data_IF_943726086583
#
_entry.id   IF_943726086583
#
_cell.length_a   1.000
_cell.length_b   1.000
_cell.length_c   1.000
_cell.angle_alpha   90.00
_cell.angle_beta   90.00
_cell.angle_gamma   90.00
#
_symmetry.space_group_name_H-M   'P 1'
#
loop_
_entity.id
_entity.type
_entity.pdbx_description
1 polymer ?
#
# COMPACT_ATOMS: atom_id res chain seq x y z
N UNK A 1 4.97 80.95 -9.68
CA UNK A 1 5.03 80.27 -10.20
C UNK A 1 4.65 78.42 -9.56
N UNK A 2 4.56 77.89 -10.47
CA UNK A 2 4.02 76.42 -10.12
C UNK A 2 5.97 75.20 -10.26
N UNK A 3 6.11 75.09 -8.92
CA UNK A 3 7.27 73.83 -9.29
C UNK A 3 7.48 72.98 -9.85
N UNK A 4 8.32 72.53 -10.49
CA UNK A 4 8.35 71.20 -11.73
C UNK A 4 7.84 69.64 -10.66
N UNK A 5 7.16 68.92 -11.00
CA UNK A 5 6.27 67.79 -10.43
C UNK A 5 7.90 66.51 -10.80
N UNK A 6 7.77 66.33 -9.93
CA UNK A 6 8.90 64.97 -10.51
C UNK A 6 8.45 63.99 -10.70
N UNK A 7 9.18 63.34 -12.07
CA UNK A 7 9.00 62.33 -12.60
C UNK A 7 9.25 60.93 -11.72
N UNK A 8 8.38 60.64 -11.43
CA UNK A 8 8.74 59.21 -10.49
C UNK A 8 8.80 57.91 -11.96
N UNK A 9 9.99 57.51 -11.66
CA UNK A 9 10.70 56.66 -12.55
C UNK A 9 10.16 55.24 -12.21
N UNK A 10 10.30 53.89 -13.58
CA UNK A 10 9.65 52.77 -13.10
C UNK A 10 10.32 52.30 -12.29
N UNK A 11 12.10 52.65 -12.38
CA UNK A 11 12.97 52.05 -11.50
C UNK A 11 12.73 52.17 -10.00
N UNK A 12 12.63 53.12 -9.79
CA UNK A 12 12.36 53.71 -8.29
C UNK A 12 10.81 52.77 -7.51
N UNK A 13 9.96 52.67 -8.08
CA UNK A 13 9.06 52.04 -7.87
C UNK A 13 9.06 50.48 -7.65
N UNK A 14 10.16 50.07 -8.21
CA UNK A 14 11.01 48.98 -8.21
C UNK A 14 12.10 48.09 -6.96
N UNK A 15 12.41 49.27 -6.95
CA UNK A 15 13.52 48.95 -5.52
C UNK A 15 12.72 49.25 -4.40
N UNK A 16 11.76 50.75 -4.38
CA UNK A 16 10.99 50.99 -3.27
C UNK A 16 10.17 49.71 -2.88
N UNK A 17 9.63 49.30 -3.44
CA UNK A 17 8.55 47.64 -3.23
C UNK A 17 10.09 46.53 -2.72
N UNK A 18 10.97 46.61 -3.23
CA UNK A 18 11.81 45.43 -3.29
C UNK A 18 12.48 45.46 -1.49
N UNK A 19 12.76 47.10 -1.51
CA UNK A 19 13.19 47.68 0.00
C UNK A 19 12.09 47.82 1.05
N UNK A 20 10.89 47.90 0.65
CA UNK A 20 10.15 47.86 1.71
C UNK A 20 9.55 46.16 2.09
N UNK A 21 9.76 45.22 0.87
CA UNK A 21 9.76 44.12 1.35
C UNK A 21 10.62 43.70 2.14
N UNK A 22 12.01 44.30 2.25
CA UNK A 22 12.91 43.55 2.58
C UNK A 22 12.78 44.17 4.23
N UNK A 23 12.79 45.11 4.28
CA UNK A 23 12.40 45.91 5.82
C UNK A 23 11.30 45.29 6.85
N UNK A 24 10.00 45.39 5.79
CA UNK A 24 8.93 44.46 6.14
C UNK A 24 9.13 42.85 6.65
N UNK A 25 9.84 42.49 5.99
CA UNK A 25 10.21 40.97 6.00
C UNK A 25 11.17 40.91 7.18
N UNK A 26 11.90 41.93 7.60
CA UNK A 26 13.03 42.11 8.64
C UNK A 26 12.20 42.12 9.73
N UNK A 27 11.54 43.23 9.80
CA UNK A 27 10.91 43.43 11.09
C UNK A 27 9.87 42.26 11.29
N UNK A 28 9.34 41.41 10.91
CA UNK A 28 8.53 40.59 11.06
C UNK A 28 8.78 39.31 11.53
N UNK A 29 10.54 39.16 11.08
CA UNK A 29 11.48 38.35 11.56
C UNK A 29 11.87 38.43 12.87
N UNK A 30 11.91 39.45 13.27
CA UNK A 30 12.70 40.72 14.91
C UNK A 30 11.53 40.08 15.60
N UNK A 31 10.14 40.81 15.16
CA UNK A 31 9.22 40.71 16.07
C UNK A 31 8.57 39.17 16.22
N UNK A 32 8.56 38.08 15.45
CA UNK A 32 8.21 37.01 15.51
C UNK A 32 9.23 35.66 15.15
N UNK A 33 10.54 36.10 16.12
CA UNK A 33 11.26 34.83 15.89
C UNK A 33 11.49 33.95 16.55
N UNK A 34 11.05 34.24 17.77
CA UNK A 34 10.29 33.04 18.98
C UNK A 34 9.37 32.24 18.29
N UNK A 35 8.55 32.39 17.85
CA UNK A 35 7.32 31.66 17.25
C UNK A 35 7.33 31.48 15.43
N UNK A 36 8.60 31.46 15.09
CA UNK A 36 8.96 31.65 13.51
C UNK A 36 10.44 30.00 14.17
N UNK A 37 10.56 30.40 15.14
CA UNK A 37 12.07 29.27 15.66
C UNK A 37 11.32 28.02 16.02
N UNK A 38 10.08 28.41 16.55
CA UNK A 38 9.50 26.82 17.12
C UNK A 38 8.75 26.74 15.96
N UNK A 39 7.78 27.13 14.39
CA UNK A 39 7.58 26.95 13.94
C UNK A 39 8.28 25.97 13.11
N UNK A 40 9.81 26.30 13.00
CA UNK A 40 10.91 25.75 12.17
C UNK A 40 10.97 24.14 12.69
N UNK A 41 11.21 24.04 14.55
CA UNK A 41 11.32 23.21 15.04
C UNK A 41 10.46 22.27 14.77
N UNK A 42 8.89 22.54 14.69
CA UNK A 42 7.59 21.72 14.77
C UNK A 42 7.97 20.65 13.03
N UNK A 43 8.21 21.99 12.16
CA UNK A 43 8.78 21.23 10.94
C UNK A 43 9.48 20.56 10.73
N UNK A 44 11.20 21.04 11.14
CA UNK A 44 12.03 20.00 11.29
C UNK A 44 11.93 18.59 11.78
N UNK A 45 10.98 18.38 12.96
CA UNK A 45 10.41 17.19 13.45
C UNK A 45 9.80 16.32 12.67
N UNK A 46 8.55 17.18 11.74
CA UNK A 46 7.49 16.73 11.05
C UNK A 46 8.69 15.95 10.00
N UNK A 47 9.55 16.65 9.43
CA UNK A 47 10.64 16.30 8.37
C UNK A 47 11.05 15.03 8.40
N UNK A 48 11.63 14.63 9.92
CA UNK A 48 12.52 13.16 10.47
C UNK A 48 11.83 12.61 10.61
N UNK A 49 10.53 12.84 11.06
CA UNK A 49 9.87 11.78 11.15
C UNK A 49 8.86 10.99 10.33
N UNK A 50 8.63 11.74 9.15
CA UNK A 50 8.37 11.53 7.54
C UNK A 50 9.76 10.53 7.36
N UNK A 51 11.03 10.86 7.09
CA UNK A 51 12.14 10.45 6.50
C UNK A 51 12.06 9.15 7.15
N UNK A 52 12.08 9.05 8.43
CA UNK A 52 12.13 7.67 9.36
C UNK A 52 11.14 6.94 8.47
N UNK A 53 9.83 7.34 8.78
CA UNK A 53 8.60 6.41 8.46
C UNK A 53 8.70 6.17 7.04
N UNK A 54 9.37 6.42 6.07
CA UNK A 54 10.15 6.11 4.50
C UNK A 54 10.41 5.08 4.52
N UNK A 55 11.97 5.63 5.25
CA UNK A 55 13.09 4.33 5.42
C UNK A 55 12.56 3.44 6.17
N UNK A 56 11.41 3.18 7.14
CA UNK A 56 10.92 1.99 8.21
C UNK A 56 10.40 1.29 6.95
N UNK A 57 9.58 2.04 6.55
CA UNK A 57 8.42 1.13 5.21
C UNK A 57 9.44 0.45 4.11
N UNK A 58 10.26 1.07 4.25
CA UNK A 58 11.38 0.90 2.20
C UNK A 58 12.16 -0.90 3.00
N UNK A 59 12.75 -0.42 4.39
CA UNK A 59 12.88 -1.64 4.84
C UNK A 59 12.36 -2.95 5.08
N UNK A 60 11.39 -2.63 5.28
CA UNK A 60 10.33 -3.55 5.97
C UNK A 60 10.31 -4.20 4.38
N UNK A 61 10.15 -3.69 3.44
CA UNK A 61 9.39 -3.90 1.82
C UNK A 61 10.30 -4.78 1.61
N UNK A 62 11.60 -4.30 1.47
CA UNK A 62 13.14 -5.21 1.13
C UNK A 62 13.18 -6.47 1.74
N UNK A 63 12.92 -7.00 3.23
CA UNK A 63 12.90 -8.30 4.03
C UNK A 63 11.95 -8.64 3.81
N UNK A 64 10.44 -8.29 3.65
CA UNK A 64 9.16 -9.00 3.29
C UNK A 64 9.45 -9.71 1.82
N UNK A 65 9.95 -8.80 0.49
CA UNK A 65 10.51 -9.66 -0.56
C UNK A 65 11.35 -10.98 -0.31
N UNK A 66 12.49 -10.36 0.47
CA UNK A 66 13.63 -11.72 0.94
C UNK A 66 12.81 -12.68 1.21
N UNK A 67 12.22 -12.84 2.32
CA UNK A 67 11.24 -14.00 2.87
C UNK A 67 10.39 -14.17 1.76
N UNK A 68 9.96 -13.77 1.55
CA UNK A 68 8.78 -14.26 -0.33
C UNK A 68 9.57 -15.34 -1.01
N UNK A 69 10.73 -14.56 -1.36
CA UNK A 69 11.66 -15.15 -2.04
C UNK A 69 11.91 -16.54 -1.61
N UNK A 70 12.77 -16.31 -0.58
CA UNK A 70 13.30 -17.61 0.24
C UNK A 70 12.02 -18.93 0.49
N UNK A 71 10.81 -18.47 0.88
CA UNK A 71 9.67 -19.27 0.76
C UNK A 71 9.28 -19.78 -0.58
N UNK A 72 9.16 -19.27 -1.57
CA UNK A 72 8.82 -19.80 -2.48
C UNK A 72 10.17 -20.80 -3.24
N UNK A 73 11.28 -20.59 -2.73
CA UNK A 73 12.59 -21.35 -3.44
C UNK A 73 12.71 -22.28 -2.37
N UNK A 74 12.13 -22.95 -1.30
CA UNK A 74 11.82 -23.51 -0.54
C UNK A 74 10.68 -24.61 -0.99
N UNK A 75 9.65 -23.52 -1.36
CA UNK A 75 8.31 -24.50 -1.39
C UNK A 75 8.70 -25.40 -2.98
N UNK A 76 9.83 -24.71 -4.11
CA UNK A 76 10.04 -25.25 -5.46
C UNK A 76 11.24 -26.25 -4.76
N UNK A 77 11.30 -26.72 -3.93
CA UNK A 77 13.01 -27.81 -3.62
C UNK A 77 11.85 -28.75 -2.79
N UNK A 78 10.30 -28.66 -2.45
CA UNK A 78 9.69 -29.43 -2.23
C UNK A 78 9.58 -29.24 -0.44
N UNK A 79 10.22 -28.62 0.21
CA UNK A 79 9.99 -28.17 1.35
C UNK A 79 8.79 -27.13 2.23
N UNK A 80 7.80 -28.01 1.85
CA UNK A 80 6.55 -27.19 2.28
C UNK A 80 6.49 -26.62 3.25
N UNK A 81 7.28 -27.33 4.75
CA UNK A 81 7.36 -27.26 6.40
C UNK A 81 7.76 -25.94 6.13
N UNK A 82 9.05 -25.63 5.56
CA UNK A 82 10.37 -24.45 5.42
C UNK A 82 9.46 -23.59 5.16
N UNK A 83 9.08 -23.50 3.87
CA UNK A 83 8.09 -22.43 2.99
C UNK A 83 6.86 -22.27 4.07
N UNK A 84 6.01 -22.71 4.67
CA UNK A 84 5.00 -22.74 5.92
C UNK A 84 5.37 -21.61 6.67
N UNK A 85 6.40 -22.29 6.98
CA UNK A 85 7.16 -21.09 8.28
C UNK A 85 8.06 -19.88 8.08
N UNK A 86 7.99 -19.84 7.20
CA UNK A 86 9.08 -18.29 6.33
C UNK A 86 7.56 -17.74 5.81
N UNK A 87 6.37 -18.28 5.06
CA UNK A 87 5.31 -17.43 4.88
C UNK A 87 4.57 -17.01 6.05
N UNK A 88 4.53 -17.65 7.19
CA UNK A 88 3.57 -17.37 8.48
C UNK A 88 4.24 -15.92 9.30
N UNK A 89 5.73 -16.08 9.14
CA UNK A 89 6.50 -14.88 9.49
C UNK A 89 6.31 -13.76 8.84
N UNK A 90 6.54 -14.14 7.80
CA UNK A 90 6.04 -12.98 6.34
C UNK A 90 4.69 -12.51 6.61
N UNK A 91 4.09 -12.87 6.56
CA UNK A 91 2.23 -12.29 7.13
C UNK A 91 2.00 -11.89 8.49
N UNK A 92 2.33 -12.31 9.39
CA UNK A 92 2.77 -11.71 10.54
C UNK A 92 3.62 -10.72 11.19
N UNK A 93 4.78 -10.23 10.47
CA UNK A 93 5.64 -9.58 10.61
C UNK A 93 5.51 -8.37 9.99
N UNK A 94 5.68 -8.72 8.64
CA UNK A 94 5.26 -7.87 7.65
C UNK A 94 3.96 -6.98 6.90
N UNK A 95 3.16 -6.87 7.63
CA UNK A 95 1.65 -7.03 7.84
C UNK A 95 1.40 -5.52 6.81
N UNK A 96 0.83 -5.39 5.78
CA UNK A 96 0.52 -3.80 5.07
C UNK A 96 1.64 -3.83 4.08
N UNK A 97 2.66 -5.03 3.40
CA UNK A 97 3.49 -4.54 2.50
C UNK A 97 2.80 -5.65 1.40
N UNK A 98 2.90 -5.39 0.13
CA UNK A 98 2.37 -5.86 -0.72
C UNK A 98 2.88 -7.80 -1.05
N UNK A 99 4.58 -7.95 -0.48
CA UNK A 99 4.88 -8.94 -0.26
C UNK A 99 4.28 -9.82 0.76
N UNK A 100 3.87 -9.42 2.05
CA UNK A 100 2.77 -10.31 2.95
C UNK A 100 1.64 -10.75 2.23
N UNK A 101 0.43 -9.73 1.63
CA UNK A 101 -0.30 -10.03 0.79
C UNK A 101 -0.35 -11.23 -0.30
N UNK A 102 1.12 -11.24 -0.83
CA UNK A 102 1.47 -12.91 -1.75
C UNK A 102 1.54 -13.84 -0.90
N UNK A 103 2.10 -13.58 0.37
CA UNK A 103 2.42 -14.34 1.07
C UNK A 103 0.88 -15.31 2.04
N UNK A 104 0.12 -14.27 2.30
CA UNK A 104 -1.29 -14.95 2.41
C UNK A 104 -1.87 -15.57 1.40
N UNK A 105 -1.88 -15.49 0.16
CA UNK A 105 -1.94 -16.43 -1.12
C UNK A 105 -1.35 -16.77 -1.22
N UNK A 106 -0.31 -17.78 -0.95
CA UNK A 106 0.38 -18.41 -0.82
C UNK A 106 0.41 -19.92 0.12
N UNK A 107 -0.05 -19.41 1.27
CA UNK A 107 -0.34 -19.61 2.37
C UNK A 107 -1.27 -20.64 2.42
N UNK A 108 -2.80 -19.46 1.69
CA UNK A 108 -3.68 -20.03 1.83
C UNK A 108 -3.94 -21.14 0.64
N UNK A 109 -3.67 -20.93 -0.59
CA UNK A 109 -2.96 -22.27 -1.55
C UNK A 109 -2.13 -23.86 -1.08
N UNK A 110 -1.41 -23.37 -0.08
CA UNK A 110 -0.53 -24.65 0.26
C UNK A 110 -1.45 -25.11 1.42
N UNK A 111 -2.52 -24.45 2.26
CA UNK A 111 -3.85 -24.88 3.00
C UNK A 111 -4.79 -25.56 2.18
N UNK A 112 -4.91 -24.96 1.05
CA UNK A 112 -5.74 -25.66 0.03
C UNK A 112 -5.72 -26.83 -0.38
N UNK A 113 -4.09 -27.18 -0.73
CA UNK A 113 -3.41 -28.28 -1.15
C UNK A 113 -3.38 -29.60 -0.63
N UNK A 114 -3.36 -28.98 1.01
CA UNK A 114 -3.29 -30.01 2.53
C UNK A 114 -5.06 -30.44 2.64
N UNK A 115 -5.65 -29.93 1.90
CA UNK A 115 -7.12 -29.94 2.36
C UNK A 115 -7.43 -29.54 3.42
N UNK A 116 -6.66 -28.04 4.15
CA UNK A 116 -7.20 -27.74 5.17
C UNK A 116 -7.68 -26.44 4.45
N UNK A 117 -8.83 -26.33 4.44
CA UNK A 117 -9.96 -25.39 3.84
C UNK A 117 -10.69 -24.38 4.84
N UNK A 118 -10.07 -24.93 6.22
CA UNK A 118 -10.53 -23.93 7.18
C UNK A 118 -9.42 -22.90 7.27
N UNK A 119 -8.08 -23.24 7.43
CA UNK A 119 -7.36 -22.28 6.85
C UNK A 119 -6.91 -21.27 5.83
N UNK A 120 -6.78 -22.10 4.97
CA UNK A 120 -7.23 -21.61 3.16
C UNK A 120 -8.45 -20.58 3.47
N UNK A 121 -9.52 -20.83 3.94
CA UNK A 121 -10.52 -19.42 4.19
C UNK A 121 -9.88 -18.71 4.60
N UNK A 122 -9.02 -18.97 6.16
CA UNK A 122 -8.89 -17.43 6.70
C UNK A 122 -7.38 -16.56 6.10
N UNK A 123 -6.40 -17.29 5.39
CA UNK A 123 -5.74 -16.44 4.41
C UNK A 123 -6.08 -15.80 2.93
N UNK A 124 -7.14 -16.64 2.54
CA UNK A 124 -7.38 -15.98 1.24
C UNK A 124 -8.72 -14.76 1.82
N UNK A 125 -9.37 -14.78 2.83
CA UNK A 125 -10.08 -13.82 3.51
C UNK A 125 -9.26 -12.72 3.81
N UNK A 126 -7.74 -12.42 4.59
CA UNK A 126 -6.97 -12.13 5.24
C UNK A 126 -6.91 -11.10 3.64
N UNK A 127 -6.36 -12.05 2.69
CA UNK A 127 -5.00 -11.33 1.19
C UNK A 127 -7.00 -10.40 0.62
N UNK A 128 -8.16 -10.76 0.46
CA UNK A 128 -9.16 -10.04 0.04
C UNK A 128 -9.71 -8.68 0.91
N UNK A 129 -9.40 -8.62 2.39
CA UNK A 129 -9.88 -8.10 2.85
C UNK A 129 -8.84 -6.94 3.28
N UNK A 130 -7.84 -7.43 3.62
CA UNK A 130 -6.20 -6.31 3.67
C UNK A 130 -5.89 -6.09 2.16
N UNK A 131 -5.55 -6.66 1.06
CA UNK A 131 -4.71 -6.53 0.49
C UNK A 131 -5.56 -7.04 -1.33
N UNK A 132 -4.72 -6.89 -2.29
CA UNK A 132 -5.35 -6.51 -3.68
C UNK A 132 -4.07 -5.64 -4.48
N UNK A 133 -4.87 -5.31 -5.44
CA UNK A 133 -4.29 -4.80 -6.42
C UNK A 133 -3.97 -5.33 -7.70
N UNK A 134 -3.19 -6.73 -7.53
CA UNK A 134 -3.59 -7.40 -8.94
C UNK A 134 -4.60 -8.01 -8.83
N UNK A 135 -5.40 -7.89 -10.35
CA UNK A 135 -5.93 -8.44 -10.86
C UNK A 135 -6.20 -10.29 -10.66
N UNK A 136 -5.28 -10.66 -11.15
CA UNK A 136 -5.07 -11.72 -11.60
C UNK A 136 -5.10 -12.90 -9.59
N UNK A 137 -4.07 -12.22 -8.68
CA UNK A 137 -4.13 -12.70 -7.88
C UNK A 137 -4.84 -12.92 -6.70
N UNK A 138 -5.81 -11.26 -7.05
CA UNK A 138 -7.64 -11.62 -6.57
C UNK A 138 -8.29 -12.14 -7.15
N UNK A 139 -8.65 -12.04 -8.29
CA UNK A 139 -9.36 -13.13 -8.74
C UNK A 139 -9.17 -14.65 -8.40
N UNK A 140 -7.42 -14.79 -8.33
CA UNK A 140 -7.80 -16.71 -7.52
C UNK A 140 -8.11 -16.41 -6.22
N UNK A 141 -7.54 -15.22 -5.32
CA UNK A 141 -8.62 -15.58 -4.27
C UNK A 141 -9.67 -15.42 -3.86
N UNK A 142 -10.50 -14.69 -4.50
CA UNK A 142 -12.20 -15.09 -4.32
C UNK A 142 -11.99 -16.20 -4.94
N UNK A 143 -11.55 -17.04 -5.94
CA UNK A 143 -12.06 -18.90 -6.34
C UNK A 143 -11.19 -19.24 -5.54
N UNK A 144 -10.76 -19.31 -5.27
CA UNK A 144 -9.72 -19.84 -3.83
C UNK A 144 -10.88 -19.86 -2.65
N UNK A 145 -11.48 -18.79 -1.85
CA UNK A 145 -12.05 -18.61 -0.84
C UNK A 145 -13.64 -19.49 -1.29
N UNK A 146 -14.24 -19.14 -2.39
CA UNK A 146 -15.38 -19.98 -3.45
C UNK A 146 -14.89 -21.66 -3.14
N UNK A 147 -13.89 -22.16 -3.40
CA UNK A 147 -13.80 -23.64 -3.15
C UNK A 147 -13.68 -23.79 -1.95
N UNK A 148 -13.57 -22.91 -0.70
CA UNK A 148 -13.28 -23.29 0.39
C UNK A 148 -15.18 -23.68 0.95
N UNK A 149 -16.08 -22.07 0.52
CA UNK A 149 -17.24 -22.22 0.88
C UNK A 149 -17.75 -23.68 0.50
N UNK A 150 -17.29 -23.85 -0.65
CA UNK A 150 -18.34 -25.33 -1.39
C UNK A 150 -17.80 -26.05 -0.80
N UNK A 151 -16.49 -26.67 0.09
CA UNK A 151 -16.12 -27.49 1.13
C UNK A 151 -17.05 -27.77 2.23
N UNK A 152 -17.59 -26.76 2.38
CA UNK A 152 -18.32 -26.23 4.18
C UNK A 152 -19.71 -26.27 3.74
N UNK A 153 -19.85 -26.62 2.31
CA UNK A 153 -21.50 -26.75 2.01
C UNK A 153 -22.83 -25.22 1.61
N UNK A 154 -21.45 -24.46 1.54
CA UNK A 154 -22.24 -23.49 1.27
C UNK A 154 -21.97 -22.96 0.39
N UNK A 155 -22.64 -23.91 -1.04
CA UNK A 155 -22.44 -23.76 -2.32
C UNK A 155 -23.26 -22.45 -3.02
N UNK A 156 -23.81 -21.92 -2.75
CA UNK A 156 -25.07 -20.73 -3.10
C UNK A 156 -24.15 -19.66 -2.90
N UNK A 157 -23.37 -19.13 -1.61
CA UNK A 157 -22.29 -18.39 -1.74
C UNK A 157 -21.06 -18.42 -1.92
N UNK A 158 -20.32 -19.28 -2.38
CA UNK A 158 -19.75 -19.50 -3.13
C UNK A 158 -19.05 -19.48 -4.40
N UNK A 159 -21.12 -19.54 -5.34
CA UNK A 159 -21.15 -18.81 -6.46
C UNK A 159 -21.37 -17.19 -6.66
N UNK A 160 -21.23 -16.66 -5.53
CA UNK A 160 -21.13 -15.07 -5.45
C UNK A 160 -19.99 -14.52 -5.61
N UNK A 161 -18.94 -15.47 -5.16
CA UNK A 161 -17.02 -15.16 -4.91
C UNK A 161 -16.75 -15.72 -6.13
N UNK A 162 -17.00 -16.69 -7.15
CA UNK A 162 -16.82 -16.71 -8.28
C UNK A 162 -17.09 -16.17 -9.65
N UNK A 163 -18.53 -15.59 -9.19
CA UNK A 163 -19.17 -14.32 -9.90
C UNK A 163 -18.28 -13.07 -10.02
N UNK A 164 -17.92 -13.01 -8.68
CA UNK A 164 -16.74 -11.92 -8.15
C UNK A 164 -15.55 -11.91 -9.67
N UNK A 165 -15.40 -12.95 -9.24
CA UNK A 165 -13.79 -13.36 -9.68
C UNK A 165 -13.89 -13.12 -11.51
N UNK A 166 -14.86 -13.78 -11.87
CA UNK A 166 -15.03 -14.14 -13.39
C UNK A 166 -15.77 -12.23 -13.88
N UNK A 167 -15.69 -11.46 -13.11
CA UNK A 167 -16.44 -10.53 -12.94
C UNK A 167 -14.97 -9.28 -13.00
N UNK A 168 -13.90 -9.12 -11.97
CA UNK A 168 -13.08 -8.28 -12.16
C UNK A 168 -12.69 -8.37 -12.85
N UNK A 169 -11.97 -8.99 -13.95
CA UNK A 169 -11.22 -8.57 -15.65
C UNK A 169 -11.32 -9.64 -16.26
N UNK A 170 -12.24 -9.13 -17.14
CA UNK A 170 -13.02 -10.22 -18.33
C UNK A 170 -11.70 -10.84 -18.82
N UNK A 171 -10.48 -10.29 -19.39
CA UNK A 171 -9.33 -10.35 -19.77
C UNK A 171 -8.49 -11.51 -19.61
N UNK A 172 -8.70 -11.94 -18.41
CA UNK A 172 -8.00 -13.57 -17.53
C UNK A 172 -8.42 -14.35 -18.06
N UNK A 173 -7.46 -15.37 -18.24
CA UNK A 173 -7.65 -16.61 -19.40
C UNK A 173 -8.33 -17.40 -17.96
N UNK A 174 -9.03 -17.32 -16.83
CA UNK A 174 -9.71 -18.29 -15.50
C UNK A 174 -11.23 -18.22 -16.07
N UNK A 175 -11.57 -16.70 -16.31
CA UNK A 175 -12.65 -16.07 -16.59
C UNK A 175 -14.00 -17.01 -16.90
N UNK A 176 -13.90 -17.63 -17.61
CA UNK A 176 -14.52 -18.98 -18.32
C UNK A 176 -14.96 -19.79 -17.44
N UNK A 177 -14.01 -20.34 -16.33
CA UNK A 177 -14.04 -20.79 -15.31
C UNK A 177 -14.39 -20.59 -14.11
N UNK A 178 -14.53 -19.59 -14.08
CA UNK A 178 -14.85 -18.63 -13.18
C UNK A 178 -16.76 -18.82 -12.83
N UNK A 179 -16.90 -18.50 -14.16
CA UNK A 179 -18.36 -17.80 -14.79
C UNK A 179 -19.24 -19.38 -14.28
N UNK A 180 -17.91 -20.32 -15.07
CA UNK A 180 -18.80 -21.83 -15.37
C UNK A 180 -19.00 -22.25 -13.85
N UNK A 181 -17.86 -21.91 -13.01
CA UNK A 181 -18.28 -22.70 -11.11
C UNK A 181 -19.32 -21.62 -10.75
N UNK A 182 -19.70 -20.55 -11.25
CA UNK A 182 -20.54 -19.44 -10.51
C UNK A 182 -22.17 -20.20 -10.79
N UNK A 183 -22.35 -20.48 -12.02
CA UNK A 183 -23.74 -20.99 -12.52
C UNK A 183 -23.91 -22.65 -12.02
N UNK A 184 -23.14 -23.20 -11.20
CA UNK A 184 -23.32 -24.58 -11.24
C UNK A 184 -23.79 -24.35 -9.36
#
# INVERSE_FOLDING_TARGET
>A
MLKPKKKITKRDLKEDKFVTFTLKARDYIETNMKMLVRAGIVVLLIIIAVSMFIHSKRNATIRASELLGEAQLANSKGNSMKADSLLKVLVTEYDGVTAAGQGCFLLAKMYWEQNDFDNAQIYFKKYLDEYGGDDLLTAGALAGYADCLIQKGQIAEAAKYYEKAGLLNKELPEVPSYLYSAAR
#
